data_IF_425417622677
#
_entry.id   IF_425417622677
#
_cell.length_a   1.000
_cell.length_b   1.000
_cell.length_c   1.000
_cell.angle_alpha   90.00
_cell.angle_beta   90.00
_cell.angle_gamma   90.00
#
_symmetry.space_group_name_H-M   'P 1'
#
loop_
_entity.id
_entity.type
_entity.pdbx_description
1 polymer ?
#
# COMPACT_ATOMS: atom_id res chain seq x y z
N UNK A 1 6.67 6.04 -3.27
CA UNK A 1 5.76 6.81 -3.03
C UNK A 1 6.11 7.36 -1.55
N UNK A 2 5.65 8.56 -1.58
CA UNK A 2 6.02 9.29 -0.47
C UNK A 2 5.11 9.88 0.46
N UNK A 3 5.23 9.92 1.72
CA UNK A 3 4.12 10.31 2.60
C UNK A 3 4.95 10.55 3.97
N UNK A 4 4.63 12.26 4.19
CA UNK A 4 5.83 12.64 5.26
C UNK A 4 6.89 12.07 5.08
N UNK A 5 7.80 11.47 6.60
CA UNK A 5 8.94 10.57 6.14
C UNK A 5 8.89 9.55 6.23
N UNK A 6 7.73 8.87 5.50
CA UNK A 6 7.85 7.33 5.21
C UNK A 6 8.03 7.79 3.52
N UNK A 7 8.48 6.42 3.05
CA UNK A 7 8.96 5.90 1.62
C UNK A 7 8.38 4.58 1.75
N UNK A 8 7.73 4.25 0.59
CA UNK A 8 7.26 2.87 0.08
C UNK A 8 7.60 2.94 -1.04
N UNK A 9 9.24 2.10 -1.80
CA UNK A 9 9.45 1.56 -3.11
C UNK A 9 8.28 0.74 -3.75
N UNK A 10 8.17 1.62 -4.80
CA UNK A 10 6.65 0.97 -5.68
C UNK A 10 7.44 0.62 -6.75
N UNK A 11 7.96 -1.33 -6.83
CA UNK A 11 8.65 -1.82 -8.17
C UNK A 11 8.29 -0.88 -9.54
N UNK A 12 9.17 -1.31 -10.31
CA UNK A 12 8.25 -0.82 -12.18
C UNK A 12 8.00 -1.66 -12.33
N UNK A 13 7.90 -3.19 -12.01
CA UNK A 13 7.08 -4.50 -13.27
C UNK A 13 5.70 -3.67 -13.25
N UNK A 14 5.35 -4.31 -14.62
CA UNK A 14 3.85 -3.90 -15.21
C UNK A 14 2.64 -4.70 -14.61
N UNK A 15 3.12 -5.97 -13.54
CA UNK A 15 2.29 -6.83 -12.33
C UNK A 15 3.02 -7.32 -11.55
N UNK A 16 2.32 -7.21 -10.27
CA UNK A 16 2.55 -7.68 -9.07
C UNK A 16 1.81 -9.29 -8.72
N UNK A 17 3.03 -9.65 -7.87
CA UNK A 17 2.47 -10.99 -7.62
C UNK A 17 1.25 -10.82 -6.54
N UNK A 18 0.26 -11.54 -6.07
CA UNK A 18 -0.59 -11.45 -4.83
C UNK A 18 0.00 -11.03 -4.01
N UNK A 19 0.77 -11.93 -3.14
CA UNK A 19 2.11 -11.45 -2.22
C UNK A 19 2.84 -10.38 -1.96
N UNK A 20 3.60 -10.19 -3.05
CA UNK A 20 3.99 -8.95 -2.84
C UNK A 20 3.31 -7.18 -2.70
N UNK A 21 1.58 -7.23 -3.74
CA UNK A 21 1.21 -6.56 -3.30
C UNK A 21 0.28 -6.26 -2.04
N UNK A 22 -0.49 -7.38 -1.44
CA UNK A 22 -0.74 -7.80 0.09
C UNK A 22 0.34 -6.96 0.90
N UNK A 23 1.44 -7.39 0.66
CA UNK A 23 3.21 -6.79 1.73
C UNK A 23 3.11 -5.19 1.54
N UNK A 24 2.79 -5.02 0.25
CA UNK A 24 3.15 -3.23 0.02
C UNK A 24 1.32 -2.13 0.96
N UNK A 25 0.32 -3.31 0.93
CA UNK A 25 -0.85 -2.68 1.32
C UNK A 25 -0.74 -2.72 2.68
N UNK A 26 -0.04 -3.72 3.55
CA UNK A 26 0.15 -4.01 4.72
C UNK A 26 1.48 -2.74 5.44
N UNK A 27 2.03 -2.48 4.31
CA UNK A 27 2.95 -1.24 4.95
C UNK A 27 2.20 0.03 5.03
N UNK A 28 1.50 0.50 4.04
CA UNK A 28 0.58 1.45 4.05
C UNK A 28 -0.25 1.41 5.50
N UNK A 29 -1.03 0.20 5.42
CA UNK A 29 -1.63 0.82 6.90
C UNK A 29 -1.44 0.81 8.34
N UNK A 30 0.24 -0.01 8.12
CA UNK A 30 1.18 0.26 9.21
C UNK A 30 1.55 1.55 9.25
N UNK A 31 1.85 2.35 8.11
CA UNK A 31 2.37 4.08 8.03
C UNK A 31 1.27 4.62 8.38
N UNK A 32 -0.29 4.39 8.35
CA UNK A 32 -1.03 5.20 8.23
C UNK A 32 -1.75 5.21 9.85
N UNK A 33 -1.16 3.85 10.36
CA UNK A 33 -1.45 3.16 11.84
C UNK A 33 -3.34 3.25 11.85
N UNK A 34 -4.15 2.48 10.37
CA UNK A 34 -4.90 2.19 10.58
C UNK A 34 -5.39 0.88 9.59
N UNK A 35 -6.08 -0.30 9.29
CA UNK A 35 -7.02 -0.77 8.12
C UNK A 35 -7.55 0.46 7.35
N UNK A 36 -7.27 0.11 5.67
CA UNK A 36 -7.95 0.24 4.77
C UNK A 36 -8.67 -1.01 4.46
N UNK A 37 -9.95 -0.20 4.56
CA UNK A 37 -11.35 -1.45 3.83
C UNK A 37 -11.77 -1.07 2.88
N UNK A 38 -12.20 -2.16 2.49
CA UNK A 38 -12.67 -2.43 0.75
C UNK A 38 -13.17 -1.03 0.08
N UNK A 39 -14.67 -0.74 1.11
CA UNK A 39 -15.44 0.21 0.90
C UNK A 39 -14.42 1.86 0.79
N UNK A 40 -14.00 2.14 1.52
CA UNK A 40 -12.67 3.07 1.57
C UNK A 40 -11.77 3.07 0.60
N UNK A 41 -11.60 1.99 0.06
CA UNK A 41 -10.55 1.52 -0.75
C UNK A 41 -11.07 1.67 -2.56
N UNK A 42 -12.21 1.46 -2.34
CA UNK A 42 -13.22 1.82 -3.93
C UNK A 42 -13.74 3.21 -3.82
N UNK A 43 -13.40 4.48 -3.20
CA UNK A 43 -13.76 5.17 -3.15
C UNK A 43 -12.70 6.32 -2.99
N UNK A 44 -11.51 5.66 -3.72
CA UNK A 44 -9.72 6.26 -3.94
C UNK A 44 -10.00 6.50 -5.68
#
# INVERSE_FOLDING_TARGET
MVYQQHRLTIPSNSEYSIPQLRMMIREVETIIARQINIDEWNEL
#
